data_IF_548229643254
#
_entry.id   IF_548229643254
#
_cell.length_a   1.000
_cell.length_b   1.000
_cell.length_c   1.000
_cell.angle_alpha   90.00
_cell.angle_beta   90.00
_cell.angle_gamma   90.00
#
_symmetry.space_group_name_H-M   'P 1'
#
loop_
_entity.id
_entity.type
_entity.pdbx_description
1 polymer ?
#
# COMPACT_ATOMS: atom_id res chain seq x y z
N UNK A 1 39.87 -2.69 33.55
CA UNK A 1 38.82 -3.44 35.02
C UNK A 1 37.80 -2.47 35.00
N UNK A 2 36.19 -2.57 35.05
CA UNK A 2 35.14 -2.68 35.54
C UNK A 2 35.04 -0.59 36.15
N UNK A 3 34.20 0.29 35.09
CA UNK A 3 33.01 0.56 35.54
C UNK A 3 31.66 0.31 35.22
N UNK A 4 30.31 -0.49 36.19
CA UNK A 4 29.55 -0.29 34.84
C UNK A 4 28.58 1.48 35.25
N UNK A 5 27.65 1.24 34.74
CA UNK A 5 26.46 2.07 34.86
C UNK A 5 24.94 1.63 34.38
N UNK A 6 24.52 1.04 35.17
CA UNK A 6 22.67 0.59 35.19
C UNK A 6 22.12 1.25 35.39
N UNK A 7 20.95 1.52 34.76
CA UNK A 7 19.84 1.71 34.54
C UNK A 7 18.72 3.35 35.42
N UNK A 8 17.62 3.79 34.94
CA UNK A 8 16.48 2.98 34.26
C UNK A 8 15.85 4.66 33.42
N UNK A 9 14.53 4.39 33.22
CA UNK A 9 13.25 5.06 33.06
C UNK A 9 13.62 6.33 32.24
N UNK A 10 12.38 7.08 32.05
CA UNK A 10 10.91 6.94 31.16
C UNK A 10 11.02 8.17 30.19
N UNK A 11 9.88 7.27 29.23
CA UNK A 11 9.00 8.07 28.08
C UNK A 11 9.32 9.08 27.07
N UNK A 12 9.98 8.42 26.00
CA UNK A 12 9.27 8.60 24.61
C UNK A 12 9.06 8.15 23.67
N UNK A 13 7.92 7.70 23.54
CA UNK A 13 7.35 6.46 22.81
C UNK A 13 8.26 6.52 20.96
N UNK A 14 9.31 5.69 21.14
CA UNK A 14 9.42 5.16 19.80
C UNK A 14 8.53 4.96 19.05
N UNK A 15 8.35 5.92 18.25
CA UNK A 15 7.12 5.62 16.84
C UNK A 15 8.24 4.40 16.15
N UNK A 16 8.05 3.40 15.86
CA UNK A 16 8.65 2.15 15.04
C UNK A 16 8.40 2.62 13.81
N UNK A 17 8.98 3.68 13.16
CA UNK A 17 9.14 3.64 11.94
C UNK A 17 10.37 2.73 11.62
N UNK A 18 9.39 1.70 11.19
CA UNK A 18 10.15 0.66 10.91
C UNK A 18 10.93 0.57 9.81
N UNK A 19 12.26 0.68 10.25
CA UNK A 19 13.49 0.18 9.37
C UNK A 19 13.03 -1.08 8.77
N UNK A 20 12.59 -0.89 7.66
CA UNK A 20 12.10 -2.56 6.61
C UNK A 20 13.95 -2.49 5.86
N UNK A 21 13.98 -4.11 6.70
CA UNK A 21 15.12 -4.41 6.32
C UNK A 21 15.25 -5.54 5.00
N UNK A 22 16.25 -6.16 4.65
CA UNK A 22 15.85 -6.66 3.45
C UNK A 22 15.13 -8.68 4.02
N UNK A 23 14.76 -8.40 5.36
CA UNK A 23 14.44 -9.53 6.04
C UNK A 23 12.79 -9.39 5.60
N UNK A 24 12.47 -8.07 5.58
CA UNK A 24 10.85 -7.79 5.91
C UNK A 24 10.56 -7.64 3.99
N UNK A 25 11.57 -7.51 3.23
CA UNK A 25 11.14 -7.43 1.53
C UNK A 25 11.48 -8.94 1.45
N UNK A 26 12.04 -9.91 2.07
CA UNK A 26 11.89 -11.30 1.45
C UNK A 26 10.86 -11.59 2.03
N UNK A 27 10.25 -11.59 2.90
CA UNK A 27 9.19 -12.15 3.60
C UNK A 27 7.46 -11.68 2.71
N UNK A 28 7.53 -9.54 2.12
CA UNK A 28 7.01 -9.36 1.76
C UNK A 28 6.30 -10.68 0.19
N UNK A 29 8.06 -10.72 -0.40
CA UNK A 29 7.56 -11.49 -1.52
C UNK A 29 7.32 -13.75 -1.11
N UNK A 30 7.16 -13.46 0.23
CA UNK A 30 6.96 -14.64 0.49
C UNK A 30 5.24 -14.48 0.75
N UNK A 31 4.58 -13.73 1.38
CA UNK A 31 3.53 -13.61 1.39
C UNK A 31 2.96 -13.48 -0.31
N UNK A 32 3.55 -13.17 -1.18
CA UNK A 32 2.97 -12.80 -2.49
C UNK A 32 2.98 -13.90 -3.66
N UNK A 33 4.17 -14.74 -2.59
CA UNK A 33 4.32 -16.01 -3.78
C UNK A 33 3.28 -17.42 -2.82
N UNK A 34 3.16 -17.04 -1.60
CA UNK A 34 2.29 -18.09 -1.34
C UNK A 34 0.77 -17.77 -1.66
N UNK A 35 0.55 -16.95 -2.29
CA UNK A 35 -0.92 -16.64 -3.18
C UNK A 35 -1.34 -15.63 -2.12
N UNK A 36 -2.08 -14.97 -2.78
CA UNK A 36 -3.19 -13.91 -2.21
C UNK A 36 -4.76 -13.97 -3.03
N UNK A 37 -5.74 -14.16 -2.19
CA UNK A 37 -7.10 -14.41 -2.74
C UNK A 37 -7.95 -13.27 -2.05
N UNK A 38 -9.22 -12.67 -2.75
CA UNK A 38 -9.65 -11.83 -2.52
C UNK A 38 -11.24 -12.41 -1.84
N UNK A 39 -11.90 -12.14 -0.82
CA UNK A 39 -12.96 -12.91 -0.07
C UNK A 39 -14.24 -12.11 -0.97
N UNK A 40 -15.59 -12.32 -1.22
CA UNK A 40 -16.51 -12.02 -1.63
C UNK A 40 -16.74 -10.30 -1.11
N UNK A 41 -16.25 -9.92 0.00
CA UNK A 41 -16.22 -8.66 1.06
C UNK A 41 -14.79 -7.78 0.39
N UNK A 42 -14.42 -8.14 -0.49
CA UNK A 42 -13.05 -7.83 -1.34
C UNK A 42 -11.82 -7.48 -0.19
N UNK A 43 -11.64 -8.54 0.40
CA UNK A 43 -10.64 -8.08 1.18
C UNK A 43 -9.63 -9.35 1.33
N UNK A 44 -8.36 -8.48 1.06
CA UNK A 44 -7.29 -10.03 1.07
C UNK A 44 -7.11 -10.73 1.67
N UNK A 45 -6.42 -12.13 1.62
CA UNK A 45 -6.46 -13.29 2.46
C UNK A 45 -5.44 -13.65 2.00
N UNK A 46 -4.51 -14.04 3.08
CA UNK A 46 -2.87 -15.21 3.13
C UNK A 46 -3.75 -16.45 2.78
N UNK A 47 -3.21 -17.32 1.59
CA UNK A 47 -3.68 -18.57 1.75
C UNK A 47 -3.13 -19.63 2.77
N UNK A 48 -1.90 -19.32 2.88
CA UNK A 48 -1.12 -19.74 3.49
C UNK A 48 -0.63 -19.78 5.17
N UNK A 49 -1.73 -20.24 5.82
CA UNK A 49 -2.56 -20.71 7.26
C UNK A 49 -1.06 -20.14 8.27
N UNK A 50 -0.10 -21.09 7.86
CA UNK A 50 1.20 -20.79 8.93
C UNK A 50 1.41 -18.97 8.95
N UNK A 51 1.93 -18.49 7.51
CA UNK A 51 2.16 -17.32 7.37
C UNK A 51 1.04 -16.12 7.65
N UNK A 52 -0.44 -16.61 7.22
CA UNK A 52 -1.70 -15.89 8.04
C UNK A 52 -1.41 -15.53 9.35
N UNK A 53 -1.37 -16.96 10.26
CA UNK A 53 -1.13 -16.81 11.98
C UNK A 53 0.29 -15.64 12.65
N UNK A 54 1.04 -15.78 11.18
CA UNK A 54 2.55 -14.77 11.85
C UNK A 54 2.12 -13.51 12.31
N UNK A 55 2.63 -12.85 13.24
CA UNK A 55 2.63 -11.27 13.71
C UNK A 55 2.85 -10.51 12.36
N UNK A 56 3.58 -10.39 11.48
CA UNK A 56 4.03 -9.96 10.39
C UNK A 56 2.94 -10.02 9.56
N UNK A 57 2.43 -11.38 9.24
CA UNK A 57 1.33 -11.69 7.89
C UNK A 57 0.34 -10.62 8.22
N UNK A 58 -0.07 -11.14 9.05
CA UNK A 58 -1.28 -10.12 9.93
C UNK A 58 -1.02 -8.83 9.95
N UNK A 59 -0.06 -8.56 10.40
CA UNK A 59 0.60 -6.91 10.05
C UNK A 59 0.46 -6.39 8.53
N UNK A 60 1.00 -7.40 7.62
CA UNK A 60 0.89 -7.36 6.15
C UNK A 60 -0.59 -7.17 5.29
N UNK A 61 -1.92 -8.27 6.34
CA UNK A 61 -3.12 -8.22 5.63
C UNK A 61 -3.70 -6.82 6.32
N UNK A 62 -3.50 -6.21 7.41
CA UNK A 62 -3.63 -4.92 8.14
C UNK A 62 -3.58 -4.11 6.79
N UNK A 63 -2.54 -3.92 7.03
CA UNK A 63 -1.59 -2.78 5.88
C UNK A 63 -2.55 -2.67 4.28
N UNK A 64 -2.80 -4.04 4.27
CA UNK A 64 -3.56 -3.96 2.57
C UNK A 64 -5.39 -3.90 2.97
N UNK A 65 -5.65 -4.22 3.88
CA UNK A 65 -6.98 -4.30 4.26
C UNK A 65 -7.48 -3.19 4.56
N UNK A 66 -6.80 -2.33 5.99
CA UNK A 66 -7.55 -1.42 6.28
C UNK A 66 -6.84 -0.03 5.75
N UNK A 67 -5.80 0.17 5.12
CA UNK A 67 -5.28 1.28 4.63
C UNK A 67 -5.10 1.32 3.11
N UNK A 68 -5.64 0.50 2.02
CA UNK A 68 -5.80 0.49 0.71
C UNK A 68 -7.79 0.48 0.74
N UNK A 69 -7.64 1.85 -0.03
CA UNK A 69 -9.37 2.40 -0.57
C UNK A 69 -10.01 1.28 -1.69
N UNK A 70 -11.31 0.67 -0.85
CA UNK A 70 -11.64 -0.81 -1.62
C UNK A 70 -12.65 0.49 -3.05
N UNK A 71 -13.22 1.30 -2.54
CA UNK A 71 -14.24 2.11 -3.30
C UNK A 71 -13.75 2.81 -4.63
N UNK A 72 -14.33 2.95 -6.00
CA UNK A 72 -14.12 4.10 -6.95
C UNK A 72 -13.79 5.15 -6.60
N UNK A 73 -15.20 5.95 -5.43
CA UNK A 73 -15.13 7.31 -5.03
C UNK A 73 -13.85 7.40 -3.71
N UNK A 74 -13.27 6.38 -3.07
CA UNK A 74 -12.08 6.49 -2.55
C UNK A 74 -10.90 6.61 -2.80
N UNK A 75 -11.17 6.06 -4.10
CA UNK A 75 -9.71 5.91 -4.54
C UNK A 75 -9.28 6.97 -5.24
N UNK A 76 -10.81 7.70 -5.85
CA UNK A 76 -10.35 8.99 -6.53
C UNK A 76 -10.58 10.42 -5.44
N UNK A 77 -10.66 10.01 -4.59
CA UNK A 77 -10.56 11.05 -3.11
C UNK A 77 -9.17 11.10 -2.80
N UNK A 78 -8.62 9.86 -2.81
CA UNK A 78 -6.70 9.51 -2.14
C UNK A 78 -6.21 10.40 -3.56
N UNK A 79 -6.57 10.01 -5.34
CA UNK A 79 -5.74 10.65 -5.82
C UNK A 79 -5.88 12.30 -6.11
N UNK A 80 -7.29 12.57 -5.17
CA UNK A 80 -7.20 13.97 -5.76
C UNK A 80 -6.30 14.83 -4.28
N UNK A 81 -6.60 14.12 -3.41
CA UNK A 81 -5.70 14.43 -1.69
C UNK A 81 -3.95 14.46 -2.47
N UNK A 82 -3.15 13.21 -2.89
CA UNK A 82 -2.01 13.04 -3.57
C UNK A 82 -1.93 14.24 -4.12
N UNK A 83 -2.67 14.84 -5.48
CA UNK A 83 -2.29 15.56 -6.20
C UNK A 83 -2.13 17.34 -5.87
N UNK A 84 -3.79 17.31 -4.76
CA UNK A 84 -3.30 18.11 -3.69
C UNK A 84 -2.28 18.69 -3.32
N UNK A 85 -0.93 17.44 -2.74
CA UNK A 85 0.00 18.24 -2.24
C UNK A 85 0.79 18.80 -2.68
N UNK A 86 1.64 20.05 -2.11
CA UNK A 86 2.65 21.33 -3.11
C UNK A 86 3.80 20.09 -2.85
N UNK A 87 4.53 20.40 -3.54
CA UNK A 87 6.19 20.01 -3.84
C UNK A 87 6.74 19.64 -2.76
N UNK A 88 6.15 18.49 -2.12
CA UNK A 88 6.92 17.36 -1.10
C UNK A 88 6.63 16.08 -1.64
N UNK A 89 7.88 15.81 -1.44
CA UNK A 89 8.28 14.06 -1.93
C UNK A 89 6.85 12.90 -0.89
N UNK A 90 6.22 12.39 -1.33
CA UNK A 90 5.87 11.15 -0.85
C UNK A 90 6.10 10.81 0.26
N UNK A 91 5.50 10.52 1.48
CA UNK A 91 6.27 9.24 2.64
C UNK A 91 6.53 8.36 2.00
N UNK A 92 7.10 7.24 2.94
CA UNK A 92 7.10 5.89 2.31
C UNK A 92 5.94 5.36 2.25
N UNK A 93 4.83 5.32 3.22
CA UNK A 93 3.41 5.23 3.60
C UNK A 93 2.71 5.70 2.45
N UNK A 94 3.20 6.54 2.04
CA UNK A 94 2.30 7.45 0.92
C UNK A 94 2.19 6.58 -0.24
N UNK A 95 3.63 6.33 -0.84
CA UNK A 95 4.16 5.72 -1.81
C UNK A 95 3.71 4.38 -1.89
N UNK A 96 3.83 3.39 -0.36
CA UNK A 96 2.92 1.94 -0.57
C UNK A 96 1.83 2.19 -0.67
N UNK A 97 1.07 3.07 -0.23
CA UNK A 97 -0.34 3.02 -0.47
C UNK A 97 -1.22 3.38 -1.59
N UNK A 98 -0.04 4.23 -2.35
CA UNK A 98 -0.11 4.27 -3.36
C UNK A 98 0.28 3.00 -4.36
N UNK A 99 1.28 2.62 -4.49
CA UNK A 99 1.18 1.11 -4.89
C UNK A 99 0.46 0.02 -4.73
N UNK A 100 -0.23 0.11 -3.67
CA UNK A 100 -0.69 -1.12 -3.59
C UNK A 100 -2.53 -0.63 -3.66
N UNK A 101 -2.93 0.78 -3.80
CA UNK A 101 -3.60 0.81 -4.67
C UNK A 101 -3.74 0.68 -6.17
N UNK A 102 -2.84 1.09 -6.76
CA UNK A 102 -2.47 0.79 -8.39
C UNK A 102 -2.72 -0.92 -8.44
N UNK A 103 -2.06 -1.86 -7.40
CA UNK A 103 -2.31 -3.12 -7.92
C UNK A 103 -4.10 -3.86 -7.97
N UNK A 104 -4.63 -2.84 -6.88
CA UNK A 104 -5.87 -3.22 -6.60
C UNK A 104 -6.85 -2.61 -7.85
N UNK A 105 -6.47 -1.67 -8.21
CA UNK A 105 -7.20 -1.07 -9.18
C UNK A 105 -7.29 -1.87 -10.61
N UNK A 106 -6.25 -2.32 -11.08
CA UNK A 106 -5.31 -3.40 -12.42
C UNK A 106 -6.35 -4.74 -11.82
N UNK A 107 -6.75 -5.06 -10.61
CA UNK A 107 -6.97 -6.20 -10.28
C UNK A 107 -8.41 -5.89 -11.13
N UNK A 108 -8.80 -4.92 -9.70
CA UNK A 108 -10.63 -4.65 -10.38
C UNK A 108 -10.71 -4.27 -11.70
N UNK A 109 -10.13 -3.62 -12.93
CA UNK A 109 -10.28 -3.38 -14.05
C UNK A 109 -10.44 -5.03 -14.98
N UNK A 110 -9.78 -5.94 -14.77
CA UNK A 110 -9.74 -7.05 -15.08
C UNK A 110 -10.47 -8.18 -14.63
N UNK A 111 -11.23 -8.09 -13.28
CA UNK A 111 -12.45 -8.89 -12.69
C UNK A 111 -13.68 -8.61 -12.53
N UNK A 112 -13.52 -7.32 -13.20
CA UNK A 112 -15.39 -6.99 -13.73
C UNK A 112 -15.70 -7.01 -15.13
N UNK A 113 -17.51 -7.66 -14.75
CA UNK A 113 -17.45 -8.23 -16.09
C UNK A 113 -18.53 -7.65 -16.67
N UNK A 114 -18.98 -6.23 -16.46
CA UNK A 114 -19.18 -5.15 -17.10
C UNK A 114 -17.99 -4.17 -17.56
N UNK A 115 -18.17 -4.23 -18.96
CA UNK A 115 -17.06 -2.82 -19.52
C UNK A 115 -17.01 -1.84 -19.06
N UNK A 116 -18.37 -1.08 -18.82
CA UNK A 116 -18.34 0.23 -18.02
C UNK A 116 -17.35 0.66 -16.44
N UNK A 117 -17.68 -0.92 -16.10
CA UNK A 117 -16.96 -0.99 -14.46
C UNK A 117 -15.50 -0.95 -14.62
N UNK A 118 -15.03 -1.78 -15.73
CA UNK A 118 -13.40 -2.60 -16.34
C UNK A 118 -12.76 -0.85 -16.41
N UNK A 119 -13.81 -0.25 -17.62
CA UNK A 119 -13.21 1.22 -17.93
C UNK A 119 -12.89 1.84 -16.68
N UNK A 120 -14.04 1.98 -16.26
CA UNK A 120 -13.81 3.44 -14.98
C UNK A 120 -12.69 2.69 -13.68
N UNK A 121 -12.10 1.24 -13.35
CA UNK A 121 -11.29 1.14 -13.28
C UNK A 121 -10.08 1.19 -13.30
N UNK A 122 -9.92 0.65 -14.68
CA UNK A 122 -8.96 1.30 -15.55
C UNK A 122 -8.47 2.91 -15.97
N UNK A 123 -9.85 3.63 -15.77
CA UNK A 123 -9.51 4.97 -15.39
C UNK A 123 -8.78 5.37 -14.01
N UNK A 124 -9.40 5.13 -12.98
CA UNK A 124 -8.56 5.25 -11.66
C UNK A 124 -7.23 4.75 -11.44
N UNK A 125 -7.37 3.71 -12.48
CA UNK A 125 -5.25 2.96 -12.61
C UNK A 125 -4.42 3.99 -13.25
N UNK A 126 -5.00 4.32 -14.26
CA UNK A 126 -4.25 5.41 -14.73
C UNK A 126 -4.08 7.37 -14.35
N UNK A 127 -4.90 7.38 -13.39
CA UNK A 127 -4.90 8.51 -12.56
C UNK A 127 -4.10 8.07 -11.17
N UNK A 128 -3.77 6.97 -11.22
CA UNK A 128 -2.83 6.23 -9.94
C UNK A 128 -1.16 6.49 -10.36
N UNK A 129 -1.10 6.36 -11.44
CA UNK A 129 0.06 5.85 -12.17
C UNK A 129 0.55 7.20 -12.93
N UNK A 130 -0.13 8.08 -12.94
CA UNK A 130 -0.22 9.38 -13.64
C UNK A 130 0.46 10.25 -11.86
N UNK A 131 0.22 9.72 -10.82
CA UNK A 131 0.48 10.55 -9.41
C UNK A 131 1.99 10.07 -9.55
N UNK A 132 2.04 8.80 -9.64
CA UNK A 132 3.54 8.16 -9.56
C UNK A 132 4.57 8.56 -10.46
N UNK A 133 4.10 8.46 -11.61
CA UNK A 133 5.44 9.55 -12.54
C UNK A 133 5.92 10.95 -12.42
N UNK A 134 4.65 11.58 -11.69
CA UNK A 134 4.83 12.84 -11.78
C UNK A 134 5.53 12.83 -10.55
N UNK A 135 5.49 12.05 -9.65
CA UNK A 135 6.27 12.29 -8.15
C UNK A 135 7.68 12.07 -8.66
N UNK A 136 7.99 10.61 -9.35
CA UNK A 136 9.51 10.36 -9.66
C UNK A 136 10.36 11.29 -10.83
N UNK A 137 9.18 11.94 -11.55
CA UNK A 137 9.68 12.80 -13.02
C UNK A 137 9.02 14.67 -13.20
N UNK A 138 8.62 14.77 -12.35
CA UNK A 138 8.28 16.00 -12.20
C UNK A 138 7.18 16.24 -13.43
N UNK A 139 6.35 15.18 -13.87
CA UNK A 139 5.48 15.40 -15.25
C UNK A 139 4.99 14.17 -15.11
N UNK A 140 3.65 14.19 -15.33
CA UNK A 140 2.68 13.48 -15.52
C UNK A 140 2.73 12.54 -16.59
N UNK A 141 2.25 11.10 -16.82
CA UNK A 141 2.10 10.13 -17.73
C UNK A 141 1.39 10.97 -19.37
N UNK A 142 0.39 11.47 -18.70
CA UNK A 142 -1.03 11.81 -19.73
C UNK A 142 -1.22 13.28 -18.91
N UNK A 143 -1.62 13.86 -19.64
CA UNK A 143 -2.12 15.13 -19.93
C UNK A 143 -3.59 15.24 -19.92
N UNK A 144 -4.74 15.07 -18.88
CA UNK A 144 -6.02 14.82 -19.09
C UNK A 144 -6.28 16.41 -19.22
N UNK A 145 -6.52 17.01 -20.33
CA UNK A 145 -7.02 18.27 -20.35
C UNK A 145 -8.38 18.85 -20.71
#
# INVERSE_FOLDING_TARGET
LYLLYSTSDVAAGKNPTSQKTVSDASLMFEFLLSGLEMDQDNNIILHDKELASMRSGRAFLSQINDNIPRSRSSMLQMVTALKAQKRRPLTQTQFESLVLSMVYSAYQARHQDRDEEQKAWGGVLLQLANVTVHELRGSPLFNYA
#
